data_IF_482558436599
#
_entry.id   IF_482558436599
#
_cell.length_a   1.000
_cell.length_b   1.000
_cell.length_c   1.000
_cell.angle_alpha   90.00
_cell.angle_beta   90.00
_cell.angle_gamma   90.00
#
_symmetry.space_group_name_H-M   'P 1'
#
loop_
_entity.id
_entity.type
_entity.pdbx_description
1 polymer ?
#
# COMPACT_ATOMS: atom_id res chain seq x y z
N UNK A 1 8.13 9.42 -13.24
CA UNK A 1 6.80 9.30 -12.49
C UNK A 1 5.46 8.66 -13.31
N UNK A 2 4.68 8.28 -12.85
CA UNK A 2 3.68 7.95 -13.22
C UNK A 2 2.18 8.05 -12.60
N UNK A 3 0.82 8.12 -13.35
CA UNK A 3 -0.14 8.09 -12.27
C UNK A 3 -1.22 6.85 -12.62
N UNK A 4 -1.89 6.75 -11.08
CA UNK A 4 -2.29 5.65 -11.03
C UNK A 4 -3.64 5.30 -10.98
N UNK A 5 -4.09 4.68 -11.72
CA UNK A 5 -5.71 4.40 -11.32
C UNK A 5 -5.91 3.06 -10.72
N UNK A 6 -6.67 3.82 -9.50
CA UNK A 6 -6.60 2.65 -8.05
C UNK A 6 -8.57 2.17 -8.61
N UNK A 7 -8.31 0.87 -7.65
CA UNK A 7 -9.77 0.49 -7.17
C UNK A 7 -10.68 0.84 -6.11
N UNK A 8 -12.24 1.03 -5.95
CA UNK A 8 -12.28 1.10 -4.64
C UNK A 8 -11.85 -0.25 -3.60
N UNK A 9 -12.02 0.56 -2.27
CA UNK A 9 -11.81 -1.12 -1.41
C UNK A 9 -12.45 -0.84 -0.30
N UNK A 10 -13.65 -1.66 -0.61
CA UNK A 10 -14.99 -2.10 0.69
C UNK A 10 -14.57 -3.25 1.55
N UNK A 11 -14.12 -2.80 2.62
CA UNK A 11 -13.33 -3.62 4.05
C UNK A 11 -12.25 -3.52 3.46
N UNK A 12 -11.25 -3.25 2.87
CA UNK A 12 -9.91 -3.29 2.49
C UNK A 12 -9.78 -4.48 1.43
N UNK A 13 -11.11 -4.82 0.55
CA UNK A 13 -11.08 -6.15 -0.22
C UNK A 13 -11.35 -4.72 -1.82
N UNK A 14 -10.30 -4.86 -2.94
CA UNK A 14 -10.42 -4.10 -4.26
C UNK A 14 -11.93 -4.56 -4.79
N UNK A 15 -12.56 -3.87 -5.12
CA UNK A 15 -13.83 -3.75 -5.81
C UNK A 15 -14.51 -2.92 -6.67
N UNK A 16 -15.20 -3.36 -7.33
CA UNK A 16 -15.29 -2.25 -8.77
C UNK A 16 -14.41 -2.32 -10.00
N UNK A 17 -14.59 -1.27 -10.71
CA UNK A 17 -13.92 -1.02 -11.76
C UNK A 17 -12.22 0.21 -11.45
N UNK A 18 -11.55 -0.01 -12.05
CA UNK A 18 -10.51 1.07 -11.86
C UNK A 18 -10.85 2.45 -12.04
N UNK A 19 -10.80 3.35 -11.53
CA UNK A 19 -10.73 4.82 -11.89
C UNK A 19 -10.19 5.59 -12.47
N UNK A 20 -9.98 6.80 -12.27
CA UNK A 20 -9.49 8.05 -12.85
C UNK A 20 -8.33 7.99 -12.00
N UNK A 21 -7.23 8.79 -12.04
CA UNK A 21 -5.58 8.67 -11.53
C UNK A 21 -6.28 9.79 -10.27
N UNK A 22 -5.73 8.95 -9.40
CA UNK A 22 -5.53 9.30 -7.67
C UNK A 22 -4.53 8.96 -7.18
N UNK A 23 -3.79 8.63 -7.66
CA UNK A 23 -2.43 7.65 -6.36
C UNK A 23 -1.11 8.25 -7.68
N UNK A 24 0.19 7.93 -7.35
CA UNK A 24 1.42 8.11 -7.90
C UNK A 24 2.64 7.01 -7.42
N UNK A 25 2.60 6.50 -8.96
CA UNK A 25 4.03 5.58 -8.52
C UNK A 25 5.02 6.10 -9.25
N UNK A 26 6.38 5.39 -8.94
CA UNK A 26 7.63 5.80 -9.24
C UNK A 26 7.86 4.53 -10.66
N UNK A 27 8.49 4.88 -11.13
CA UNK A 27 9.67 3.51 -12.02
C UNK A 27 11.01 4.16 -12.33
N UNK A 28 11.85 3.32 -11.88
CA UNK A 28 13.35 3.28 -11.67
C UNK A 28 14.17 2.23 -12.79
N UNK A 29 14.52 2.54 -13.53
CA UNK A 29 16.23 2.45 -14.51
C UNK A 29 17.14 2.01 -13.98
N UNK A 30 17.47 0.83 -13.96
CA UNK A 30 18.83 0.49 -12.86
C UNK A 30 19.72 0.82 -14.81
N UNK A 31 21.05 1.40 -14.40
CA UNK A 31 22.38 1.27 -15.07
C UNK A 31 21.83 0.17 -16.26
N UNK A 32 21.62 -0.97 -15.63
CA UNK A 32 21.58 -2.50 -15.87
C UNK A 32 20.07 -2.51 -17.24
N UNK A 33 19.48 -1.64 -17.49
CA UNK A 33 18.72 -1.95 -18.10
C UNK A 33 17.39 -2.07 -17.42
N UNK A 34 17.67 -3.13 -16.55
CA UNK A 34 16.31 -3.73 -15.67
C UNK A 34 15.28 -2.37 -15.37
N UNK A 35 13.91 -2.56 -14.82
CA UNK A 35 13.23 -1.58 -14.62
C UNK A 35 12.23 -2.11 -13.33
N UNK A 36 11.81 -1.17 -12.43
CA UNK A 36 11.32 -1.60 -11.03
C UNK A 36 10.30 -0.31 -10.87
N UNK A 37 9.17 -0.97 -10.29
CA UNK A 37 8.05 0.11 -10.45
C UNK A 37 8.44 0.16 -8.00
N UNK A 38 7.96 1.44 -8.18
CA UNK A 38 8.14 1.82 -6.81
C UNK A 38 6.75 2.64 -6.35
N UNK A 39 6.41 2.39 -5.09
CA UNK A 39 5.20 2.42 -4.41
C UNK A 39 5.56 2.56 -3.16
N UNK A 40 5.83 3.92 -2.78
CA UNK A 40 5.72 4.21 -0.95
C UNK A 40 4.74 4.56 -0.13
N UNK A 41 3.97 4.78 -1.15
CA UNK A 41 2.35 5.65 -0.63
C UNK A 41 1.46 5.11 -0.63
N UNK A 42 1.21 3.85 -1.03
CA UNK A 42 -0.02 3.40 -1.33
C UNK A 42 -0.72 2.71 -0.01
N UNK A 43 0.00 3.00 1.14
CA UNK A 43 0.03 2.49 2.42
C UNK A 43 0.07 0.71 2.90
N UNK A 44 -0.91 0.24 3.94
CA UNK A 44 -0.73 -1.12 4.30
C UNK A 44 -0.80 -2.05 3.56
N UNK A 45 -1.21 -2.21 2.41
CA UNK A 45 -1.38 -3.05 0.92
C UNK A 45 -0.34 -3.13 -0.12
N UNK A 46 -0.12 -1.42 0.16
CA UNK A 46 1.49 -1.57 -1.08
C UNK A 46 2.88 -3.02 -0.94
N UNK A 47 3.57 -2.93 -2.03
CA UNK A 47 4.49 -3.58 -1.81
C UNK A 47 5.66 -2.91 -0.47
N UNK A 48 6.24 -3.93 0.09
CA UNK A 48 7.46 -3.38 0.78
C UNK A 48 8.55 -3.33 0.39
N UNK A 49 8.45 -3.84 -0.83
CA UNK A 49 10.37 -3.52 -1.51
C UNK A 49 10.04 -2.96 -3.62
N UNK A 50 10.97 -2.37 -3.91
CA UNK A 50 11.08 -2.62 -5.41
C UNK A 50 9.77 -4.02 -6.02
N UNK A 51 9.37 -3.70 -7.36
CA UNK A 51 8.73 -5.00 -7.77
C UNK A 51 9.65 -4.61 -9.32
N UNK A 52 10.30 -5.73 -9.82
CA UNK A 52 10.59 -5.59 -11.32
C UNK A 52 9.63 -5.59 -12.43
N UNK A 53 9.87 -5.24 -13.55
CA UNK A 53 8.80 -4.79 -13.85
C UNK A 53 8.95 -5.82 -15.06
N UNK A 54 8.46 -7.11 -14.76
CA UNK A 54 8.36 -8.19 -15.24
C UNK A 54 7.07 -9.01 -14.69
N UNK A 55 6.40 -9.19 -15.75
CA UNK A 55 4.60 -9.90 -15.78
C UNK A 55 4.61 -10.98 -15.08
N UNK A 56 4.20 -11.66 -14.32
CA UNK A 56 3.61 -12.91 -13.71
C UNK A 56 4.67 -13.13 -12.58
N UNK A 57 5.90 -12.20 -12.32
CA UNK A 57 6.65 -12.73 -11.05
C UNK A 57 6.13 -12.05 -9.73
N UNK A 58 6.10 -13.47 -8.73
CA UNK A 58 5.53 -13.29 -7.56
C UNK A 58 6.63 -13.21 -6.40
N UNK A 59 6.38 -12.17 -5.62
CA UNK A 59 7.35 -11.60 -4.44
C UNK A 59 6.12 -12.15 -3.12
N UNK A 60 6.71 -12.66 -2.67
CA UNK A 60 6.27 -12.59 -0.94
C UNK A 60 6.27 -11.26 -0.25
N UNK A 61 5.27 -10.77 -0.02
CA UNK A 61 5.41 -9.16 0.76
C UNK A 61 5.60 -9.70 2.33
N UNK A 62 4.50 -9.08 2.70
CA UNK A 62 4.14 -9.09 4.54
C UNK A 62 3.54 -10.76 5.10
N UNK A 63 4.35 -11.47 5.75
CA UNK A 63 3.48 -12.54 5.96
C UNK A 63 3.14 -13.30 5.22
N UNK A 64 2.06 -14.05 4.96
CA UNK A 64 1.70 -15.02 3.94
C UNK A 64 1.43 -14.13 2.42
N UNK A 65 1.83 -12.98 2.13
CA UNK A 65 0.68 -12.28 1.67
C UNK A 65 1.61 -12.35 0.22
N UNK A 66 1.29 -12.34 -0.71
CA UNK A 66 2.00 -12.60 -2.02
C UNK A 66 1.80 -11.51 -3.18
N UNK A 67 2.62 -10.77 -3.80
CA UNK A 67 2.18 -9.57 -4.84
C UNK A 67 3.02 -9.98 -5.89
N UNK A 68 2.56 -9.22 -6.94
CA UNK A 68 3.08 -9.44 -8.62
C UNK A 68 2.35 -8.25 -9.31
N UNK A 69 3.02 -8.11 -10.35
CA UNK A 69 2.50 -6.83 -11.81
C UNK A 69 2.28 -7.96 -12.74
N UNK A 70 1.53 -7.80 -13.59
CA UNK A 70 0.71 -8.24 -14.57
C UNK A 70 0.72 -7.24 -15.84
N UNK A 71 1.24 -7.40 -16.97
CA UNK A 71 1.18 -6.58 -18.09
C UNK A 71 0.03 -7.10 -18.88
N UNK A 72 -0.93 -6.64 -18.55
CA UNK A 72 -2.07 -6.95 -19.06
C UNK A 72 -3.22 -5.70 -19.92
N UNK A 73 -4.51 -6.13 -19.73
CA UNK A 73 -5.91 -5.00 -19.90
C UNK A 73 -6.30 -4.99 -18.81
N UNK A 74 -6.96 -4.11 -18.14
CA UNK A 74 -8.26 -3.54 -17.53
C UNK A 74 -9.53 -4.01 -18.22
N UNK A 75 -10.62 -4.28 -17.55
CA UNK A 75 -11.67 -5.00 -18.07
C UNK A 75 -12.62 -4.06 -19.09
N UNK A 76 -12.89 -2.66 -18.80
CA UNK A 76 -12.72 -1.82 -19.82
C UNK A 76 -12.39 -1.04 -20.64
N UNK A 77 -11.03 -1.56 -21.20
CA UNK A 77 -10.48 -1.23 -22.50
C UNK A 77 -10.73 -2.00 -23.78
N UNK A 78 -11.22 -0.77 -24.38
CA UNK A 78 -11.70 -1.62 -25.80
C UNK A 78 -10.44 -0.96 -26.77
N UNK A 79 -9.36 -0.78 -26.65
CA UNK A 79 -7.95 -0.97 -27.24
C UNK A 79 -6.79 -2.05 -26.22
N UNK A 80 -7.34 -3.54 -26.80
CA UNK A 80 -6.33 -4.42 -25.98
C UNK A 80 -4.40 -4.22 -26.37
N UNK A 81 -4.40 -3.51 -27.39
CA UNK A 81 -2.62 -3.59 -27.75
C UNK A 81 -2.18 -2.20 -26.30
N UNK A 82 -3.07 -1.69 -25.96
CA UNK A 82 -2.30 -0.22 -24.99
C UNK A 82 -2.71 -1.11 -23.66
N UNK A 83 -1.36 -1.87 -23.18
CA UNK A 83 -1.19 -2.74 -22.52
C UNK A 83 -0.90 -2.10 -20.63
N UNK A 84 -0.95 -2.19 -19.75
CA UNK A 84 -0.71 -1.61 -18.72
C UNK A 84 -0.17 -2.80 -17.63
N UNK A 85 0.31 -1.99 -16.61
CA UNK A 85 1.13 -2.57 -15.71
C UNK A 85 0.16 -2.61 -14.38
N UNK A 86 -0.14 -4.06 -14.09
CA UNK A 86 -1.56 -4.36 -13.03
C UNK A 86 -0.51 -4.53 -11.95
N UNK A 87 -0.90 -3.66 -10.38
CA UNK A 87 -0.69 -4.71 -8.98
C UNK A 87 -1.36 -5.83 -8.23
N UNK A 88 -1.13 -6.49 -8.16
CA UNK A 88 -2.26 -7.68 -7.63
C UNK A 88 -1.63 -8.44 -6.50
N UNK A 89 -2.57 -8.46 -5.63
CA UNK A 89 -2.05 -9.17 -4.68
C UNK A 89 -3.29 -10.54 -4.07
N UNK A 90 -2.56 -11.59 -3.30
CA UNK A 90 -3.19 -12.41 -2.57
C UNK A 90 -2.72 -12.68 -0.94
N UNK A 91 -3.70 -13.11 -0.18
CA UNK A 91 -3.28 -13.62 1.16
C UNK A 91 -3.03 -14.90 1.56
N UNK A 92 -2.38 -15.32 0.25
CA UNK A 92 -1.65 -17.30 0.43
C UNK A 92 -1.45 -17.68 -0.71
N UNK A 93 -0.91 -18.53 -1.50
CA UNK A 93 -0.75 -19.11 -2.36
C UNK A 93 -2.36 -19.81 -3.22
N UNK A 94 -2.82 -20.37 -2.51
CA UNK A 94 -4.16 -20.92 -2.43
C UNK A 94 -5.33 -19.93 -2.75
N UNK A 95 -5.23 -18.87 -2.49
CA UNK A 95 -6.53 -17.81 -2.85
C UNK A 95 -6.14 -16.99 -4.14
N UNK A 96 -7.39 -16.29 -4.67
CA UNK A 96 -7.30 -15.84 -5.77
C UNK A 96 -6.76 -14.66 -5.73
N UNK A 97 -5.96 -14.41 -7.17
CA UNK A 97 -5.46 -12.48 -7.17
C UNK A 97 -6.94 -11.56 -7.25
N UNK A 98 -6.20 -10.60 -6.57
CA UNK A 98 -6.91 -9.09 -6.38
C UNK A 98 -6.02 -8.02 -7.28
N UNK A 99 -6.90 -7.37 -8.27
CA UNK A 99 -5.90 -6.18 -8.43
C UNK A 99 -6.57 -5.19 -7.60
N UNK A 100 -5.18 -4.24 -7.14
CA UNK A 100 -5.80 -2.73 -6.79
C UNK A 100 -6.02 -1.37 -7.58
N UNK A 101 -4.55 -1.77 -8.40
CA UNK A 101 -4.37 -0.34 -9.38
C UNK A 101 -3.55 -0.75 -10.32
N UNK A 102 -3.83 0.17 -11.65
CA UNK A 102 -2.90 -0.04 -12.43
C UNK A 102 -2.60 1.32 -12.71
N UNK A 103 -1.30 1.22 -13.74
CA UNK A 103 -0.26 2.13 -14.16
C UNK A 103 -0.11 2.06 -15.88
N UNK A 104 0.32 3.20 -16.43
CA UNK A 104 0.83 2.81 -17.68
C UNK A 104 2.32 3.45 -17.53
N UNK A 105 3.65 3.43 -18.67
CA UNK A 105 4.66 4.14 -18.76
C UNK A 105 4.37 5.51 -19.34
N UNK A 106 3.83 5.82 -19.06
CA UNK A 106 3.78 7.54 -19.24
C UNK A 106 3.94 8.58 -18.68
N UNK A 107 4.70 9.04 -19.25
CA UNK A 107 5.91 9.59 -18.17
C UNK A 107 4.26 11.20 -17.78
N UNK A 108 5.00 12.03 -16.22
CA UNK A 108 4.22 12.55 -15.60
C UNK A 108 5.12 13.37 -14.66
N UNK A 109 4.39 14.58 -15.32
CA UNK A 109 5.44 15.85 -14.60
C UNK A 109 4.38 15.96 -13.38
N UNK A 110 5.29 17.32 -12.64
CA UNK A 110 4.97 18.32 -11.46
C UNK A 110 3.22 19.25 -11.56
N UNK A 111 3.48 19.36 -13.16
CA UNK A 111 1.63 20.11 -12.73
C UNK A 111 0.96 18.85 -12.91
N UNK A 112 0.89 17.43 -13.34
CA UNK A 112 0.35 16.27 -13.78
C UNK A 112 -0.34 15.47 -12.59
N UNK A 113 0.87 15.95 -11.44
CA UNK A 113 0.48 15.78 -9.73
C UNK A 113 -0.60 16.87 -9.08
N UNK A 114 -0.01 17.97 -9.50
CA UNK A 114 -1.36 18.94 -8.97
C UNK A 114 -2.70 18.52 -9.60
N UNK A 115 -2.95 18.29 -10.79
CA UNK A 115 -4.52 18.24 -10.95
C UNK A 115 -4.65 17.00 -10.33
N UNK A 116 -3.98 16.17 -10.01
CA UNK A 116 -4.22 14.61 -9.34
C UNK A 116 -4.39 15.28 -7.63
N UNK A 117 -3.59 16.34 -7.15
CA UNK A 117 -3.14 16.00 -5.82
C UNK A 117 -5.14 17.57 -5.48
N UNK A 118 -5.09 18.24 -5.89
CA UNK A 118 -6.21 18.75 -6.41
C UNK A 118 -7.65 18.03 -6.04
N UNK A 119 -7.74 17.42 -7.25
CA UNK A 119 -8.99 16.27 -7.45
C UNK A 119 -9.09 15.31 -5.58
N UNK A 120 -7.88 15.08 -5.70
CA UNK A 120 -7.49 13.64 -4.60
C UNK A 120 -7.94 14.15 -3.06
N UNK A 121 -7.76 16.03 -2.90
CA UNK A 121 -7.67 16.49 -2.08
C UNK A 121 -9.10 17.01 -1.56
N UNK A 122 -9.68 17.60 -2.37
CA UNK A 122 -10.94 18.01 -2.50
C UNK A 122 -12.23 17.86 -3.24
N UNK A 123 -12.02 16.55 -3.79
CA UNK A 123 -13.44 16.04 -4.18
C UNK A 123 -13.47 14.86 -4.41
N UNK A 124 -12.56 14.23 -3.60
CA UNK A 124 -12.63 12.45 -3.11
C UNK A 124 -13.48 12.42 -2.16
N UNK A 125 -14.14 10.90 -2.52
CA UNK A 125 -15.30 10.72 -1.46
C UNK A 125 -14.45 10.12 -0.17
N UNK A 126 -13.58 10.28 0.41
CA UNK A 126 -13.01 10.07 1.49
C UNK A 126 -12.97 10.78 2.96
N UNK A 127 -13.22 11.80 2.61
CA UNK A 127 -13.36 13.75 3.12
C UNK A 127 -14.23 12.85 4.94
N UNK A 128 -13.22 13.37 5.95
CA UNK A 128 -13.45 12.50 7.15
C UNK A 128 -12.50 11.97 7.37
N UNK A 129 -11.99 10.72 6.66
CA UNK A 129 -11.55 9.64 6.82
C UNK A 129 -9.68 9.78 7.00
N UNK A 130 -9.37 9.18 8.67
CA UNK A 130 -7.84 9.37 8.86
C UNK A 130 -7.46 7.95 8.34
N UNK A 131 -6.28 7.51 7.60
CA UNK A 131 -5.20 7.07 7.86
C UNK A 131 -3.90 6.89 7.90
N UNK A 132 -3.40 6.53 8.49
CA UNK A 132 -1.88 6.57 8.68
C UNK A 132 -1.39 5.23 8.88
N UNK A 133 -0.21 5.21 8.31
CA UNK A 133 0.23 3.48 7.90
C UNK A 133 1.64 3.40 8.43
N UNK A 134 2.35 2.63 9.42
CA UNK A 134 3.62 3.05 9.57
C UNK A 134 4.17 1.35 9.64
N UNK A 135 5.11 0.88 8.77
CA UNK A 135 5.76 -0.61 8.63
C UNK A 135 6.62 -0.55 10.04
N UNK A 136 6.83 -1.78 9.93
CA UNK A 136 7.70 -1.71 11.39
C UNK A 136 8.58 -3.11 11.14
N UNK A 137 10.03 -2.28 11.15
CA UNK A 137 11.30 -3.46 11.29
C UNK A 137 11.65 -4.30 11.95
N UNK A 138 12.19 -5.46 11.97
CA UNK A 138 12.69 -6.10 12.91
C UNK A 138 13.46 -5.40 14.19
N UNK A 139 13.30 -5.35 15.14
CA UNK A 139 13.79 -4.98 15.99
C UNK A 139 12.76 -4.15 16.79
N UNK A 140 11.96 -2.56 16.22
CA UNK A 140 11.70 -1.86 15.78
C UNK A 140 9.76 -2.57 16.73
N UNK A 141 9.96 -3.23 17.81
CA UNK A 141 8.88 -3.73 18.55
C UNK A 141 8.50 -3.72 19.22
N UNK A 142 9.48 -2.55 20.39
CA UNK A 142 9.07 -1.85 21.77
C UNK A 142 8.01 -1.19 21.35
N UNK A 143 7.09 -1.87 22.66
CA UNK A 143 5.92 -0.94 22.89
C UNK A 143 4.46 -1.51 22.02
N UNK A 144 4.36 -2.62 21.58
CA UNK A 144 3.82 -2.96 20.98
C UNK A 144 2.93 -4.55 21.49
N UNK A 145 1.76 -4.80 21.57
CA UNK A 145 1.26 -5.77 22.23
C UNK A 145 1.24 -6.73 21.23
N UNK A 146 2.70 -7.53 21.42
CA UNK A 146 3.04 -8.76 20.28
C UNK A 146 1.72 -9.88 21.24
N UNK A 147 2.03 -11.07 20.41
CA UNK A 147 1.57 -12.47 20.43
C UNK A 147 2.81 -13.55 20.53
N UNK A 148 2.55 -14.28 21.36
CA UNK A 148 3.79 -15.66 21.17
C UNK A 148 4.03 -15.81 19.90
N UNK A 149 5.45 -15.62 19.82
CA UNK A 149 6.28 -15.82 18.40
C UNK A 149 6.23 -14.90 17.13
N UNK A 150 5.31 -13.38 17.77
CA UNK A 150 4.93 -12.06 16.81
C UNK A 150 6.80 -11.24 16.94
N UNK A 151 6.97 -11.16 15.61
CA UNK A 151 8.42 -10.06 16.11
C UNK A 151 10.09 -11.12 16.12
N UNK A 152 9.75 -12.22 16.15
CA UNK A 152 10.80 -13.08 16.64
C UNK A 152 11.65 -13.52 15.41
N UNK A 153 10.79 -13.29 14.19
CA UNK A 153 11.74 -14.06 12.71
C UNK A 153 12.17 -12.58 11.99
N UNK A 154 13.05 -12.10 11.68
CA UNK A 154 13.56 -11.47 10.47
C UNK A 154 15.09 -11.58 10.15
N UNK A 155 15.20 -10.85 9.30
CA UNK A 155 16.96 -10.71 8.52
C UNK A 155 17.34 -10.01 9.82
N UNK A 156 18.71 -10.91 10.42
CA UNK A 156 19.91 -9.87 10.71
C UNK A 156 20.57 -8.62 10.37
N UNK A 157 20.63 -9.34 8.77
CA UNK A 157 21.39 -7.96 7.91
C UNK A 157 20.40 -7.89 6.75
N UNK A 158 20.67 -6.60 6.71
CA UNK A 158 19.72 -5.73 6.03
C UNK A 158 18.44 -4.82 6.45
N UNK A 159 17.49 -4.87 6.14
CA UNK A 159 15.38 -3.81 6.44
C UNK A 159 15.04 -5.57 6.14
N UNK A 160 14.58 -5.05 7.24
CA UNK A 160 13.71 -6.42 7.09
C UNK A 160 12.01 -6.07 7.83
N UNK A 161 11.07 -6.04 7.03
CA UNK A 161 9.83 -5.88 7.40
C UNK A 161 8.90 -6.77 8.11
N UNK A 162 8.33 -6.74 9.70
CA UNK A 162 7.84 -7.78 10.43
C UNK A 162 6.40 -7.27 10.37
N UNK A 163 6.34 -6.21 10.32
CA UNK A 163 4.80 -5.89 10.97
C UNK A 163 4.32 -4.37 10.25
N UNK A 164 2.98 -4.15 10.03
CA UNK A 164 2.52 -2.83 10.22
C UNK A 164 1.33 -2.31 11.28
N UNK A 165 1.32 -1.05 11.49
CA UNK A 165 0.86 -0.73 12.38
C UNK A 165 -0.02 0.87 11.45
N UNK A 166 -1.41 0.58 11.67
CA UNK A 166 -2.21 1.62 10.84
C UNK A 166 -3.54 1.93 12.05
N UNK A 167 -3.39 3.02 11.68
CA UNK A 167 -4.58 4.35 12.50
C UNK A 167 -5.86 4.03 11.44
N UNK A 168 -6.55 3.66 11.27
CA UNK A 168 -7.84 3.89 10.06
C UNK A 168 -9.31 4.55 11.05
N UNK A 169 -10.01 5.84 11.24
CA UNK A 169 -9.75 6.34 11.19
C UNK A 169 -10.48 7.00 12.94
N UNK A 170 -11.34 5.83 13.83
CA UNK A 170 -11.07 5.60 15.29
C UNK A 170 -10.56 4.46 15.80
N UNK A 171 -9.87 3.54 15.40
CA UNK A 171 -8.78 2.45 15.48
C UNK A 171 -7.93 2.35 14.92
N UNK A 172 -6.72 1.75 16.14
CA UNK A 172 -5.70 1.19 15.94
C UNK A 172 -5.31 0.04 15.56
N UNK A 173 -4.64 -0.50 14.17
CA UNK A 173 -4.61 -1.78 13.80
C UNK A 173 -2.76 -2.21 13.88
N UNK A 174 -3.46 -3.85 14.57
CA UNK A 174 -1.43 -4.36 13.99
C UNK A 174 -1.48 -5.69 13.22
N UNK A 175 -0.89 -5.75 12.75
CA UNK A 175 -0.46 -6.89 11.64
C UNK A 175 0.88 -7.26 12.28
N UNK A 176 1.46 -8.63 12.14
CA UNK A 176 2.35 -9.04 12.39
C UNK A 176 3.00 -10.09 10.91
N UNK A 177 2.45 -9.82 10.31
CA UNK A 177 2.57 -11.28 8.65
C UNK A 177 1.24 -12.08 9.50
N UNK A 178 0.76 -12.01 10.38
CA UNK A 178 -0.87 -12.60 9.91
C UNK A 178 -1.80 -12.07 10.15
N UNK A 179 -3.05 -12.39 10.80
CA UNK A 179 -3.93 -11.62 10.88
C UNK A 179 -4.24 -10.23 11.81
N UNK A 180 -5.01 -9.17 10.45
CA UNK A 180 -4.95 -7.71 11.74
C UNK A 180 -5.81 -8.04 12.71
N UNK A 181 -4.99 -7.00 13.70
CA UNK A 181 -5.84 -6.58 14.85
C UNK A 181 -6.37 -5.83 15.28
N UNK A 182 -7.40 -5.26 16.23
CA UNK A 182 -7.23 -4.17 17.02
C UNK A 182 -6.75 -3.78 18.19
N UNK A 183 -5.66 -3.12 18.19
CA UNK A 183 -5.25 -2.92 19.41
C UNK A 183 -5.44 -1.84 20.19
N UNK A 184 -6.39 -0.70 19.68
CA UNK A 184 -6.63 1.05 20.20
C UNK A 184 -7.53 1.28 19.76
N UNK A 185 -8.78 2.30 20.24
CA UNK A 185 -9.94 2.20 19.84
C UNK A 185 -10.17 4.07 20.76
N UNK A 186 -10.47 5.29 20.10
CA UNK A 186 -10.59 6.26 20.71
C UNK A 186 -12.16 6.97 19.89
N UNK A 187 -12.81 7.43 20.85
CA UNK A 187 -13.92 8.33 20.77
C UNK A 187 -13.92 9.58 20.33
N UNK A 188 -12.82 10.49 20.56
CA UNK A 188 -13.14 12.12 21.20
C UNK A 188 -11.63 12.29 19.53
N UNK A 189 -11.66 13.34 19.40
CA UNK A 189 -10.07 13.74 18.81
C UNK A 189 -9.52 13.62 19.41
N UNK A 190 -9.30 14.64 21.03
CA UNK A 190 -8.01 14.39 21.52
C UNK A 190 -7.69 13.11 22.04
N UNK A 191 -8.12 12.31 22.14
CA UNK A 191 -8.11 10.76 21.84
C UNK A 191 -6.84 10.40 20.47
N UNK A 192 -7.79 10.15 19.72
CA UNK A 192 -6.94 10.58 18.31
C UNK A 192 -5.63 11.53 18.11
N UNK A 193 -5.49 12.35 18.98
CA UNK A 193 -4.22 13.31 18.81
C UNK A 193 -2.99 12.51 19.41
N UNK A 194 -3.50 11.86 20.65
CA UNK A 194 -2.78 11.32 21.44
C UNK A 194 -2.25 10.07 21.00
N UNK A 195 -3.57 9.22 20.35
CA UNK A 195 -2.69 8.12 19.81
C UNK A 195 -1.92 7.95 18.23
N UNK A 196 -1.95 9.47 17.57
CA UNK A 196 -0.99 9.52 16.51
C UNK A 196 -0.22 10.04 16.77
N UNK A 197 0.34 10.87 18.30
CA UNK A 197 1.55 10.56 18.91
C UNK A 197 2.45 9.18 19.28
N UNK A 198 1.63 8.73 20.18
CA UNK A 198 1.62 7.42 20.84
C UNK A 198 2.05 6.46 19.95
N UNK A 199 1.43 5.82 18.68
CA UNK A 199 1.68 5.45 17.88
C UNK A 199 2.65 5.65 16.47
N UNK A 200 2.50 6.62 16.00
CA UNK A 200 2.88 7.20 15.22
C UNK A 200 4.05 8.45 14.90
N UNK A 201 4.39 8.61 16.24
CA UNK A 201 5.38 9.60 16.38
C UNK A 201 4.77 10.64 15.73
N UNK A 202 3.45 10.93 15.36
CA UNK A 202 3.03 12.14 15.08
C UNK A 202 2.61 13.01 15.76
N UNK A 203 2.75 14.26 15.68
CA UNK A 203 2.99 15.65 17.06
C UNK A 203 1.88 16.59 15.71
N UNK A 204 0.31 17.20 15.98
CA UNK A 204 -0.26 18.30 15.78
C UNK A 204 -0.15 19.26 16.49
N UNK A 205 0.16 20.63 16.02
CA UNK A 205 -0.13 21.57 16.83
C UNK A 205 -1.09 22.35 16.13
#
# INVERSE_FOLDING_TARGET
>A
MTGVRNRERINGIPQGEFKGWSHIVNIVQLPSGEKYHLDAAFGGDGPMRPLQLVSGYTIQNLGTQEVRLIYGNMPKQSRPEQKLWIYQYRNGPTYEWNSFYSFGELEFFQDDFEVINRFTSWDTLHKGNTWVVKFIRYGETEGLPLLDGEGTEGLTEGISIVGKIMFVNNVVKLNMGGKTRVIDSFQSEDEKLCALKKWFSITIE
#
